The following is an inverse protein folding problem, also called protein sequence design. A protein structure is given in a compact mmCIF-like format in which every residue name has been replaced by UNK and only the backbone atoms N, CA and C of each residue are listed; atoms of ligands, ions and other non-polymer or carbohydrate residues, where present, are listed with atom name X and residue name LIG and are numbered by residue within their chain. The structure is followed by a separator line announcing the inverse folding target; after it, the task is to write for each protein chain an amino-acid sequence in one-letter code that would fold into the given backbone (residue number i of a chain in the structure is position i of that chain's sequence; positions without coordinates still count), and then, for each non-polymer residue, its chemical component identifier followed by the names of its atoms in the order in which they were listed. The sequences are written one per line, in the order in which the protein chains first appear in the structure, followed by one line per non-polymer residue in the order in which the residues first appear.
data_IF_713350942869
#
_entry.id   IF_713350942869
#
_cell.length_a   1.000
_cell.length_b   1.000
_cell.length_c   1.000
_cell.angle_alpha   90.00
_cell.angle_beta   90.00
_cell.angle_gamma   90.00
#
_symmetry.space_group_name_H-M   'P 1'
#
loop_
_entity.id
_entity.type
_entity.pdbx_description
1 polymer ?
#
# COMPACT_ATOMS: atom_id res chain seq x y z
N UNK A 1 -1.98 -4.49 -0.60
CA UNK A 1 -3.33 -4.95 -0.86
C UNK A 1 -4.44 -4.82 -1.64
N UNK A 2 -5.08 -5.58 -2.32
CA UNK A 2 -6.08 -4.63 -3.39
C UNK A 2 -7.20 -4.12 -3.06
N UNK A 3 -7.98 -5.19 -2.46
CA UNK A 3 -9.30 -5.44 -1.84
C UNK A 3 -8.99 -3.46 -0.72
N UNK A 4 -8.02 -3.98 -0.07
CA UNK A 4 -8.24 -2.66 1.39
C UNK A 4 -7.74 -1.53 0.21
N UNK A 5 -7.40 -0.87 -0.45
CA UNK A 5 -6.68 0.02 -1.70
C UNK A 5 -7.78 0.73 -2.33
N UNK A 6 -8.99 -0.71 -2.84
CA UNK A 6 -10.31 0.48 -3.29
C UNK A 6 -10.98 0.72 -2.33
N UNK A 7 -11.39 -0.20 -1.20
CA UNK A 7 -12.43 0.19 0.38
C UNK A 7 -11.40 2.07 1.19
N UNK A 8 -10.13 1.58 1.10
CA UNK A 8 -9.48 3.57 1.16
C UNK A 8 -10.24 4.42 0.32
N UNK A 9 -10.41 3.82 -0.73
CA UNK A 9 -10.57 4.87 -1.57
C UNK A 9 -11.99 5.37 -1.61
N UNK A 10 -12.63 4.48 -1.85
CA UNK A 10 -14.34 4.16 -1.27
C UNK A 10 -14.67 5.24 0.08
N UNK A 11 -13.78 5.09 1.15
CA UNK A 11 -13.76 5.90 2.51
C UNK A 11 -13.66 7.56 2.04
N UNK A 12 -12.81 7.43 1.02
CA UNK A 12 -12.46 9.03 1.25
C UNK A 12 -14.05 9.52 0.46
N UNK A 13 -14.42 9.10 -0.57
CA UNK A 13 -15.74 8.96 -1.25
C UNK A 13 -17.08 9.60 -0.16
N UNK A 14 -17.50 8.54 0.60
CA UNK A 14 -18.17 8.34 1.91
C UNK A 14 -18.00 9.69 2.92
N UNK A 15 -16.58 9.61 3.20
CA UNK A 15 -15.75 10.92 3.78
C UNK A 15 -15.76 12.74 3.33
N UNK A 16 -16.17 12.62 2.48
CA UNK A 16 -15.89 13.86 1.47
C UNK A 16 -17.61 14.26 1.08
N UNK A 17 -17.94 15.40 0.63
CA UNK A 17 -19.16 15.67 -0.47
C UNK A 17 -19.03 15.35 -1.68
N UNK A 18 -19.44 14.24 -2.04
CA UNK A 18 -18.97 13.59 -3.32
C UNK A 18 -20.53 12.60 -3.61
N UNK A 19 -20.77 13.09 -4.77
CA UNK A 19 -22.06 12.81 -5.94
C UNK A 19 -21.65 11.39 -6.08
N UNK A 20 -20.28 10.86 -5.91
CA UNK A 20 -20.48 9.25 -6.94
C UNK A 20 -20.28 8.20 -4.92
N UNK A 21 -21.13 7.19 -6.23
CA UNK A 21 -21.53 6.05 -5.25
C UNK A 21 -20.65 5.07 -4.98
N UNK A 22 -19.91 5.15 -4.06
CA UNK A 22 -18.57 4.15 -4.00
C UNK A 22 -19.30 2.45 -3.45
N UNK A 23 -18.46 1.80 -4.23
CA UNK A 23 -18.75 0.43 -4.78
C UNK A 23 -18.58 -0.21 -3.49
N UNK A 24 -17.87 0.40 -2.43
CA UNK A 24 -17.85 -0.66 -1.27
C UNK A 24 -18.64 0.76 -0.01
N UNK A 25 -19.20 -0.24 0.78
CA UNK A 25 -19.56 0.29 2.01
C UNK A 25 -18.28 0.95 2.72
N UNK A 26 -18.87 2.13 3.69
CA UNK A 26 -17.76 2.71 4.52
C UNK A 26 -16.55 1.44 5.36
N UNK A 27 -15.49 1.61 5.35
CA UNK A 27 -14.56 0.97 5.96
C UNK A 27 -13.08 1.65 7.31
N UNK A 28 -12.75 1.44 8.03
CA UNK A 28 -11.97 1.99 8.02
C UNK A 28 -11.85 3.23 8.31
N UNK A 29 -12.79 4.45 8.16
CA UNK A 29 -13.07 5.71 8.66
C UNK A 29 -11.42 6.56 9.45
N UNK A 30 -11.48 5.77 10.81
CA UNK A 30 -10.40 6.46 11.94
C UNK A 30 -9.14 5.98 11.52
N UNK A 31 -8.98 5.09 10.61
CA UNK A 31 -7.75 4.20 10.39
C UNK A 31 -7.00 5.16 10.20
N UNK A 32 -5.33 5.43 10.26
CA UNK A 32 -4.50 6.27 9.93
C UNK A 32 -4.27 6.37 8.42
N UNK A 33 -4.24 5.41 7.07
CA UNK A 33 -4.65 4.93 6.13
C UNK A 33 -5.78 5.79 5.27
N UNK A 34 -6.59 5.68 5.96
CA UNK A 34 -7.65 6.11 5.40
C UNK A 34 -7.83 7.67 5.83
N UNK A 35 -7.37 7.94 6.72
CA UNK A 35 -7.34 9.63 6.92
C UNK A 35 -6.23 10.20 5.59
N UNK A 36 -5.16 9.60 6.15
CA UNK A 36 -4.35 10.06 4.96
C UNK A 36 -4.66 10.23 3.19
N UNK A 37 -5.33 8.86 3.28
CA UNK A 37 -5.90 8.96 1.61
C UNK A 37 -7.04 10.18 1.48
N UNK A 38 -7.90 10.62 2.41
CA UNK A 38 -8.58 11.67 2.45
C UNK A 38 -8.04 13.08 2.10
N UNK A 39 -6.94 13.27 2.53
CA UNK A 39 -5.99 14.22 3.69
C UNK A 39 -5.84 15.34 2.35
N UNK A 40 -5.54 14.75 1.02
CA UNK A 40 -5.29 15.75 -0.53
C UNK A 40 -5.56 15.09 -1.31
N UNK A 41 -5.96 15.67 -2.47
CA UNK A 41 -5.89 15.25 -3.97
C UNK A 41 -5.01 14.58 -4.32
N UNK A 42 -3.04 14.66 -3.91
CA UNK A 42 -2.71 14.04 -4.59
C UNK A 42 -2.47 12.88 -3.76
N UNK A 43 -2.69 12.78 -2.52
CA UNK A 43 -2.66 11.42 -1.62
C UNK A 43 -4.01 10.49 -2.38
N UNK A 44 -4.77 11.03 -2.91
CA UNK A 44 -5.48 9.49 -2.99
C UNK A 44 -5.30 9.86 -4.72
N UNK A 45 -4.84 10.49 -5.63
CA UNK A 45 -3.90 9.94 -6.73
C UNK A 45 -3.08 9.28 -6.56
N UNK A 46 -2.41 9.45 -5.60
CA UNK A 46 -1.38 8.24 -5.42
C UNK A 46 -1.85 6.81 -5.20
N UNK A 47 -2.67 6.68 -4.36
CA UNK A 47 -3.60 5.44 -4.08
C UNK A 47 -3.90 4.76 -4.92
N UNK A 48 -4.27 5.92 -5.90
CA UNK A 48 -5.17 5.46 -7.44
C UNK A 48 -3.98 4.69 -8.23
N UNK A 49 -3.01 5.37 -8.46
CA UNK A 49 -1.84 4.74 -9.45
C UNK A 49 -1.14 3.56 -8.62
N UNK A 50 -1.28 3.67 -7.04
CA UNK A 50 -0.48 2.09 -6.27
C UNK A 50 -1.18 1.31 -6.80
N UNK A 51 -3.13 1.47 -6.68
CA UNK A 51 -3.99 0.16 -6.57
C UNK A 51 -3.98 -0.44 -7.98
N UNK A 52 -3.60 0.82 -9.57
CA UNK A 52 -3.45 0.45 -10.47
C UNK A 52 -2.41 -0.81 -11.02
N UNK A 53 -0.79 -0.38 -10.24
CA UNK A 53 0.10 -1.04 -10.12
C UNK A 53 0.05 -2.19 -9.33
N UNK A 54 -1.04 -2.24 -8.20
CA UNK A 54 -0.68 -3.56 -7.35
C UNK A 54 -2.04 -4.83 -8.50
N UNK A 55 -2.48 -4.26 -9.30
CA UNK A 55 -3.66 -4.70 -9.97
C UNK A 55 -2.75 -5.72 -11.06
N UNK A 56 -1.69 -4.78 -12.04
CA UNK A 56 -0.54 -5.58 -13.09
C UNK A 56 -0.02 -6.48 -12.51
N UNK A 57 0.69 -6.17 -11.11
CA UNK A 57 1.64 -7.10 -10.62
C UNK A 57 0.46 -8.45 -10.42
N UNK A 58 -0.72 -8.49 -9.58
CA UNK A 58 -1.81 -9.26 -9.45
C UNK A 58 -1.73 -10.29 -10.93
N UNK A 59 -2.06 -9.52 -12.01
CA UNK A 59 -2.10 -9.97 -13.53
C UNK A 59 -1.13 -10.74 -13.61
N UNK A 60 -0.09 -10.21 -13.65
CA UNK A 60 1.69 -11.06 -14.02
C UNK A 60 1.84 -11.75 -12.78
N UNK A 61 1.52 -12.04 -11.61
CA UNK A 61 1.57 -13.49 -11.17
C UNK A 61 0.60 -14.24 -11.45
N UNK A 62 -0.88 -14.12 -11.64
CA UNK A 62 -1.61 -14.97 -11.27
C UNK A 62 -2.55 -15.17 -12.89
N UNK A 63 -2.25 -14.45 -13.94
CA UNK A 63 -2.76 -14.90 -15.39
C UNK A 63 -4.10 -14.34 -15.48
N UNK A 64 -4.52 -13.03 -14.58
CA UNK A 64 -6.06 -13.05 -13.71
C UNK A 64 -5.82 -11.61 -14.10
N UNK A 65 -7.22 -10.93 -14.32
CA UNK A 65 -7.51 -9.39 -13.75
C UNK A 65 -8.15 -9.59 -12.72
N UNK A 66 -7.73 -8.97 -11.28
CA UNK A 66 -8.46 -8.58 -9.91
C UNK A 66 -9.76 -7.93 -10.42
N UNK A 67 -10.80 -8.21 -9.61
CA UNK A 67 -12.36 -7.81 -9.90
C UNK A 67 -12.10 -6.57 -9.03
N UNK A 68 -11.17 -6.05 -8.05
CA UNK A 68 -11.34 -4.78 -7.97
C UNK A 68 -10.61 -3.97 -8.88
N UNK A 69 -10.16 -4.14 -10.26
CA UNK A 69 -9.09 -3.15 -10.95
C UNK A 69 -10.43 -2.41 -11.59
N UNK A 70 -11.15 -3.09 -12.37
CA UNK A 70 -12.17 -2.03 -12.82
C UNK A 70 -13.05 -0.53 -11.68
N UNK A 71 -13.28 -1.26 -10.64
CA UNK A 71 -13.19 -0.26 -9.38
C UNK A 71 -12.19 0.96 -9.23
N UNK A 72 -10.88 0.65 -9.26
CA UNK A 72 -9.63 1.20 -9.05
C UNK A 72 -9.77 2.71 -10.06
N UNK A 73 -10.08 1.68 -11.63
CA UNK A 73 -9.97 2.61 -12.64
C UNK A 73 -10.88 3.27 -12.62
N UNK A 74 -12.44 3.44 -11.93
CA UNK A 74 -13.24 3.82 -11.98
C UNK A 74 -13.08 5.14 -11.00
N UNK A 75 -12.90 4.56 -9.83
CA UNK A 75 -12.39 5.68 -8.83
C UNK A 75 -11.39 6.63 -9.30
N UNK A 76 -10.43 6.23 -10.05
CA UNK A 76 -9.21 7.21 -10.67
C UNK A 76 -10.10 8.50 -11.40
N UNK A 77 -10.96 8.18 -12.19
CA UNK A 77 -11.79 9.25 -13.22
C UNK A 77 -12.47 10.04 -12.10
N UNK A 78 -13.20 9.42 -11.10
CA UNK A 78 -13.63 10.30 -10.16
C UNK A 78 -13.27 10.43 -8.78
N UNK A 79 -12.47 11.41 -8.78
CA UNK A 79 -11.51 12.07 -7.56
C UNK A 79 -12.71 12.65 -6.96
N UNK A 80 -12.67 12.70 -5.34
CA UNK A 80 -13.74 13.45 -4.73
C UNK A 80 -13.39 14.93 -4.40
N UNK A 81 -13.71 15.67 -3.82
CA UNK A 81 -13.36 17.25 -3.40
C UNK A 81 -12.72 17.45 -2.43
N UNK A 82 -11.42 17.27 -2.64
CA UNK A 82 -10.61 16.89 -1.74
C UNK A 82 -9.43 18.41 -1.45
N UNK A 83 -8.66 18.54 -0.29
CA UNK A 83 -7.72 19.66 -0.32
C UNK A 83 -6.78 19.10 -1.15
N UNK A 84 -6.55 20.59 -2.02
CA UNK A 84 -5.52 20.55 -3.09
C UNK A 84 -3.96 20.90 -2.59
N UNK A 85 -4.07 20.12 -1.46
CA UNK A 85 -2.18 20.29 -1.28
C UNK A 85 -1.33 19.06 -1.67
N UNK A 86 0.11 19.70 -1.48
CA UNK A 86 1.51 18.50 -1.84
C UNK A 86 0.65 17.10 -1.24
N UNK A 87 1.36 16.56 -2.08
CA UNK A 87 1.84 14.71 -1.50
C UNK A 87 2.30 14.85 0.08
N UNK A 88 1.84 14.04 0.80
CA UNK A 88 2.59 13.58 2.06
C UNK A 88 2.87 12.77 2.07
N UNK A 89 3.87 12.10 2.41
CA UNK A 89 4.19 10.45 2.82
C UNK A 89 3.25 9.52 3.48
N UNK A 90 2.97 8.71 3.27
CA UNK A 90 2.03 7.55 4.06
C UNK A 90 2.06 7.37 5.22
N UNK A 91 1.00 7.37 6.60
CA UNK A 91 1.29 7.08 7.73
C UNK A 91 1.72 5.95 7.72
N UNK A 92 2.91 5.30 8.85
CA UNK A 92 3.17 4.36 9.16
C UNK A 92 2.65 3.90 10.41
N UNK A 93 1.47 2.91 10.00
CA UNK A 93 0.65 1.96 10.32
C UNK A 93 1.20 0.50 10.77
N UNK A 94 2.05 1.09 12.03
CA UNK A 94 2.80 -0.06 12.19
C UNK A 94 3.28 0.07 13.67
N UNK A 95 3.72 -1.09 14.46
CA UNK A 95 4.27 -0.92 15.90
C UNK A 95 5.06 -0.11 16.30
N UNK A 96 5.47 0.62 17.07
CA UNK A 96 6.17 1.78 17.35
C UNK A 96 7.75 1.85 17.30
N UNK A 97 8.14 0.37 17.83
CA UNK A 97 9.61 -0.16 17.36
C UNK A 97 10.33 -0.13 16.15
N UNK A 98 8.93 -0.23 14.92
CA UNK A 98 9.72 -0.19 13.49
C UNK A 98 9.64 1.42 13.29
N UNK A 99 8.65 2.59 13.98
CA UNK A 99 8.93 3.81 13.16
C UNK A 99 9.93 4.45 13.05
N UNK A 100 10.18 5.29 12.15
CA UNK A 100 11.62 5.75 11.57
C UNK A 100 11.32 7.40 11.07
N UNK A 101 11.96 7.82 11.06
CA UNK A 101 11.51 9.78 10.36
C UNK A 101 11.77 9.37 9.18
N UNK A 102 12.10 8.21 7.87
CA UNK A 102 12.29 8.04 6.61
C UNK A 102 11.21 6.67 6.58
N UNK A 103 10.02 6.86 6.35
CA UNK A 103 8.85 6.07 6.03
C UNK A 103 9.55 4.97 5.04
N UNK A 104 10.28 5.22 4.13
CA UNK A 104 10.88 4.13 3.43
C UNK A 104 11.60 2.75 4.30
N UNK A 105 12.32 3.42 5.31
CA UNK A 105 13.03 2.66 6.07
C UNK A 105 12.14 1.86 6.97
N UNK A 106 11.16 2.91 7.72
CA UNK A 106 9.99 2.04 8.23
C UNK A 106 9.80 1.15 8.08
N UNK A 107 8.94 1.37 6.97
CA UNK A 107 8.44 -0.18 5.92
C UNK A 107 8.96 -1.23 5.94
N UNK A 108 10.72 -0.96 4.73
CA UNK A 108 11.68 -1.95 4.97
C UNK A 108 11.46 -2.55 6.41
N UNK A 109 12.08 -1.94 7.46
CA UNK A 109 12.30 -2.87 8.68
C UNK A 109 11.53 -3.55 8.91
N UNK A 110 10.08 -3.08 9.17
CA UNK A 110 9.08 -3.47 9.37
C UNK A 110 9.25 -5.08 8.40
N UNK A 111 8.53 -4.95 7.55
CA UNK A 111 8.23 -6.04 6.29
C UNK A 111 9.67 -6.90 6.93
N UNK A 112 10.86 -6.77 6.72
CA UNK A 112 11.49 -7.62 7.41
C UNK A 112 11.75 -8.30 8.59
N UNK A 113 11.59 -7.72 9.43
CA UNK A 113 11.33 -8.62 11.18
C UNK A 113 10.64 -8.78 11.27
N UNK A 114 9.38 -7.93 11.18
CA UNK A 114 7.91 -8.25 11.87
C UNK A 114 6.91 -8.65 10.32
N UNK A 115 6.88 -8.55 9.35
CA UNK A 115 6.23 -9.44 7.92
C UNK A 115 6.66 -10.59 7.40
N UNK A 116 7.93 -10.94 7.91
CA UNK A 116 8.65 -11.88 7.12
C UNK A 116 7.96 -13.37 6.21
N UNK A 117 7.05 -13.70 7.41
CA UNK A 117 6.07 -14.72 7.29
C UNK A 117 5.24 -14.83 6.41
N UNK A 118 4.88 -13.79 5.58
CA UNK A 118 3.95 -13.53 4.45
C UNK A 118 4.73 -13.18 3.20
N UNK A 119 6.13 -13.18 3.07
CA UNK A 119 6.47 -12.90 2.26
C UNK A 119 6.35 -13.89 0.94
N UNK A 120 5.92 -13.72 -0.28
CA UNK A 120 5.89 -14.70 -1.14
C UNK A 120 6.21 -13.80 -2.03
N UNK A 121 7.67 -14.34 -3.55
CA UNK A 121 7.76 -13.92 -4.74
C UNK A 121 7.15 -14.64 -5.84
N UNK A 122 6.54 -15.91 -5.57
CA UNK A 122 6.19 -16.99 -6.55
C UNK A 122 4.58 -16.64 -6.85
N UNK A 123 4.29 -16.34 -7.98
CA UNK A 123 2.98 -16.68 -8.30
C UNK A 123 2.65 -17.85 -8.86
N UNK A 124 1.23 -17.74 -9.29
CA UNK A 124 0.26 -19.30 -9.90
C UNK A 124 1.49 -19.33 -11.66
N UNK A 125 1.73 -18.16 -11.76
CA UNK A 125 1.95 -18.30 -13.46
C UNK A 125 3.57 -17.43 -13.71
N UNK A 126 3.79 -16.25 -12.72
CA UNK A 126 5.29 -15.92 -13.03
C UNK A 126 5.28 -15.51 -11.45
N UNK A 127 6.55 -15.01 -11.46
CA UNK A 127 7.32 -14.89 -10.22
C UNK A 127 8.55 -13.91 -10.21
N UNK A 128 8.68 -13.11 -9.10
CA UNK A 128 10.08 -12.38 -9.12
C UNK A 128 11.18 -12.83 -8.16
N UNK A 129 12.85 -12.31 -8.47
CA UNK A 129 13.63 -12.40 -7.42
C UNK A 129 13.15 -11.63 -6.40
N UNK A 130 14.07 -12.47 -5.10
CA UNK A 130 13.61 -12.16 -3.83
C UNK A 130 14.33 -10.24 -3.77
N UNK A 131 13.75 -9.62 -3.16
CA UNK A 131 14.12 -7.86 -3.73
C UNK A 131 15.64 -7.76 -3.01
N UNK A 132 16.47 -7.14 -3.56
CA UNK A 132 17.64 -6.84 -3.15
C UNK A 132 17.69 -6.33 -1.86
N UNK A 133 17.44 -4.99 -1.20
CA UNK A 133 16.71 -4.74 0.11
C UNK A 133 16.75 -5.51 0.99
N UNK A 134 15.31 -6.65 0.82
CA UNK A 134 15.81 -7.67 1.66
C UNK A 134 17.41 -9.08 1.90
N UNK A 135 17.50 -8.98 0.40
CA UNK A 135 18.69 -9.90 0.96
C UNK A 135 20.05 -8.94 1.41
N UNK A 136 20.27 -7.77 1.15
CA UNK A 136 21.23 -6.72 2.07
C UNK A 136 20.98 -6.74 3.48
N UNK A 137 19.71 -6.63 3.78
CA UNK A 137 19.26 -7.12 5.14
C UNK A 137 19.84 -8.24 5.45
N UNK A 138 19.31 -9.25 5.28
CA UNK A 138 19.76 -10.25 5.45
C UNK A 138 21.67 -10.62 5.72
N UNK A 139 22.13 -9.87 4.83
CA UNK A 139 23.18 -10.04 4.66
C UNK A 139 23.77 -9.36 6.34
N UNK A 140 23.62 -8.47 6.31
CA UNK A 140 24.13 -7.50 7.35
C UNK A 140 23.71 -7.88 8.99
N UNK A 141 22.51 -8.24 8.92
CA UNK A 141 22.48 -9.45 10.04
C UNK A 141 22.97 -10.52 10.60
N UNK A 142 23.47 -11.16 9.28
CA UNK A 142 24.34 -12.50 9.34
C UNK A 142 25.55 -12.30 9.93
N UNK A 143 26.08 -11.56 9.11
CA UNK A 143 27.24 -11.01 9.90
C UNK A 143 28.07 -10.65 10.96
N UNK A 144 26.68 -10.10 11.54
CA UNK A 144 26.65 -9.18 12.66
C UNK A 144 26.42 -10.38 14.12
N UNK A 145 26.19 -11.30 13.49
CA UNK A 145 26.03 -12.48 14.49
C UNK A 145 27.46 -13.48 14.29
N UNK A 146 28.27 -13.03 13.30
CA UNK A 146 29.84 -13.84 13.54
C UNK A 146 30.31 -13.06 13.58
N UNK A 147 30.22 -12.03 13.96
CA UNK A 147 31.69 -11.01 15.09
C UNK A 147 31.10 -10.98 16.50
N UNK A 148 30.18 -11.55 16.76
CA UNK A 148 29.67 -11.80 18.28
C UNK A 148 30.20 -13.25 18.53
N UNK A 149 30.69 -14.58 17.78
CA UNK A 149 31.50 -15.26 18.19
C UNK A 149 33.01 -15.13 18.13
#
# INVERSE_FOLDING_TARGET
MILETAQLLCSAHHMSDSEYIPCYKLTHKNHPSSIWTRASKANYEWLCSLGKELCKEYTYRYGKIHKCQTYIEDLALHVPNLPDIEFTPPTQAMPNMYKDDDAINAYRTYYFFGKIHIHSWKGKIAGRPTPDWILELHEMFSESESDLK
#
